data_IF_508703781238
#
_entry.id   IF_508703781238
#
_cell.length_a   1.000
_cell.length_b   1.000
_cell.length_c   1.000
_cell.angle_alpha   90.00
_cell.angle_beta   90.00
_cell.angle_gamma   90.00
#
_symmetry.space_group_name_H-M   'P 1'
#
loop_
_entity.id
_entity.type
_entity.pdbx_description
1 polymer ?
#
# COMPACT_ATOMS: atom_id res chain seq x y z
N UNK A 1 -17.81 -28.75 12.62
CA UNK A 1 -16.28 -28.74 11.71
C UNK A 1 -15.84 -27.51 11.20
N UNK A 2 -16.09 -26.94 10.66
CA UNK A 2 -15.39 -25.40 9.99
C UNK A 2 -15.45 -24.74 11.58
N UNK A 3 -16.82 -24.28 12.06
CA UNK A 3 -16.90 -23.66 12.85
C UNK A 3 -15.83 -23.41 13.96
N UNK A 4 -15.93 -25.10 14.41
CA UNK A 4 -14.75 -25.74 15.52
C UNK A 4 -13.59 -25.74 15.46
N UNK A 5 -13.16 -25.65 13.84
CA UNK A 5 -11.53 -25.38 13.88
C UNK A 5 -11.54 -23.63 13.67
N UNK A 6 -12.26 -22.72 13.29
CA UNK A 6 -12.48 -21.17 13.26
C UNK A 6 -12.59 -20.88 14.89
N UNK A 7 -13.29 -21.15 16.07
CA UNK A 7 -13.24 -20.85 17.47
C UNK A 7 -12.20 -21.30 18.11
N UNK A 8 -11.30 -22.31 17.59
CA UNK A 8 -9.61 -22.71 17.90
C UNK A 8 -8.90 -22.23 18.06
N UNK A 9 -9.22 -21.23 16.70
CA UNK A 9 -7.56 -20.60 15.55
C UNK A 9 -8.10 -19.58 16.61
N UNK A 10 -9.31 -18.91 16.56
CA UNK A 10 -9.53 -17.14 16.74
C UNK A 10 -9.15 -17.23 18.56
N UNK A 11 -9.20 -18.44 19.14
CA UNK A 11 -8.88 -18.44 20.45
C UNK A 11 -7.67 -18.56 20.99
N UNK A 12 -6.79 -19.37 19.77
CA UNK A 12 -5.03 -18.87 19.67
C UNK A 12 -5.09 -18.15 19.74
N UNK A 13 -5.09 -16.89 19.26
CA UNK A 13 -4.99 -15.65 19.03
C UNK A 13 -4.53 -14.97 19.99
N UNK A 14 -3.30 -13.69 19.86
CA UNK A 14 -3.05 -12.94 21.27
C UNK A 14 -4.61 -12.01 21.94
N UNK A 15 -4.88 -11.88 22.60
CA UNK A 15 -5.98 -11.53 22.71
C UNK A 15 -6.35 -9.64 22.56
N UNK A 16 -4.89 -9.29 21.90
CA UNK A 16 -4.88 -7.97 21.28
C UNK A 16 -4.78 -8.04 19.87
N UNK A 17 -5.44 -9.31 19.19
CA UNK A 17 -5.38 -9.75 18.15
C UNK A 17 -7.17 -9.07 17.57
N UNK A 18 -6.91 -8.61 16.26
CA UNK A 18 -8.45 -8.58 15.87
C UNK A 18 -9.04 -9.59 15.47
N UNK A 19 -10.27 -9.86 16.47
CA UNK A 19 -11.38 -10.57 15.91
C UNK A 19 -12.15 -10.78 14.39
N UNK A 20 -12.36 -11.95 14.04
CA UNK A 20 -12.87 -12.06 12.87
C UNK A 20 -14.38 -12.06 13.02
N UNK A 21 -14.73 -12.22 13.67
CA UNK A 21 -15.82 -11.80 14.53
C UNK A 21 -16.41 -11.08 15.40
N UNK A 22 -17.50 -9.89 15.19
CA UNK A 22 -18.64 -9.92 14.29
C UNK A 22 -18.14 -9.64 13.31
N UNK A 23 -18.84 -9.76 12.07
CA UNK A 23 -18.40 -9.47 10.58
C UNK A 23 -19.17 -8.32 10.52
N UNK A 24 -18.08 -7.49 11.20
CA UNK A 24 -18.95 -5.74 10.45
C UNK A 24 -18.68 -5.66 8.98
N UNK A 25 -19.68 -4.77 8.15
CA UNK A 25 -19.98 -4.26 6.76
C UNK A 25 -21.03 -3.55 6.74
N UNK A 26 -20.78 -2.78 5.97
CA UNK A 26 -21.92 -2.09 5.57
C UNK A 26 -22.96 -2.37 4.87
N UNK A 27 -23.09 -3.05 4.01
CA UNK A 27 -24.31 -4.09 3.73
C UNK A 27 -23.82 -5.70 4.41
N UNK A 28 -25.05 -5.86 4.70
CA UNK A 28 -25.21 -7.16 5.76
C UNK A 28 -24.59 -8.35 4.89
N UNK A 29 -24.29 -9.62 4.60
CA UNK A 29 -24.60 -10.81 4.04
C UNK A 29 -24.49 -11.83 4.95
N UNK A 30 -24.60 -13.19 4.77
CA UNK A 30 -25.00 -14.53 5.11
C UNK A 30 -23.33 -14.39 5.05
N UNK A 31 -22.69 -15.07 6.38
CA UNK A 31 -21.20 -15.62 6.83
C UNK A 31 -21.15 -16.72 5.70
N UNK A 32 -19.72 -17.30 5.16
CA UNK A 32 -19.41 -18.20 4.55
C UNK A 32 -19.07 -19.32 4.97
N UNK A 33 -19.82 -20.88 4.71
CA UNK A 33 -19.48 -22.04 5.13
C UNK A 33 -18.52 -22.35 5.84
N UNK A 34 -17.26 -21.73 4.78
CA UNK A 34 -15.86 -22.15 4.97
C UNK A 34 -14.98 -21.47 5.04
N UNK A 35 -14.96 -19.80 4.87
CA UNK A 35 -13.76 -19.11 4.76
C UNK A 35 -14.51 -18.12 6.04
N UNK A 36 -13.50 -17.26 7.08
CA UNK A 36 -13.53 -16.26 7.62
C UNK A 36 -13.87 -14.65 7.09
N UNK A 37 -14.66 -14.17 7.61
CA UNK A 37 -14.71 -12.47 7.11
C UNK A 37 -13.94 -11.84 6.53
N UNK A 38 -12.32 -12.09 6.78
CA UNK A 38 -11.40 -11.80 6.37
C UNK A 38 -10.86 -12.45 5.51
N UNK A 39 -10.93 -13.66 5.35
CA UNK A 39 -10.06 -14.57 4.13
C UNK A 39 -11.31 -13.65 2.84
N UNK A 40 -12.34 -14.12 3.03
CA UNK A 40 -13.37 -13.18 1.93
C UNK A 40 -12.93 -12.43 1.21
N UNK A 41 -12.69 -11.10 2.25
CA UNK A 41 -11.82 -10.12 1.92
C UNK A 41 -10.70 -10.11 0.96
N UNK A 42 -10.11 -10.87 1.76
CA UNK A 42 -8.63 -11.18 0.80
C UNK A 42 -8.97 -11.74 -0.50
N UNK A 43 -9.74 -12.36 -0.99
CA UNK A 43 -10.41 -13.11 -2.19
C UNK A 43 -10.95 -12.01 -3.07
N UNK A 44 -11.73 -10.79 -2.53
CA UNK A 44 -12.32 -9.84 -2.83
C UNK A 44 -11.44 -8.83 -3.55
N UNK A 45 -10.86 -8.64 -3.10
CA UNK A 45 -9.23 -7.45 -3.43
C UNK A 45 -8.22 -8.78 -4.78
N UNK A 46 -7.84 -10.26 -4.30
CA UNK A 46 -7.18 -10.77 -5.15
C UNK A 46 -7.99 -10.70 -6.73
N UNK A 47 -9.54 -10.49 -6.49
CA UNK A 47 -9.92 -10.78 -7.66
C UNK A 47 -10.62 -9.68 -8.39
N UNK A 48 -10.28 -8.48 -8.09
CA UNK A 48 -10.98 -6.93 -8.33
C UNK A 48 -9.87 -6.59 -9.70
N UNK A 49 -10.42 -5.84 -10.42
CA UNK A 49 -10.07 -5.10 -11.44
C UNK A 49 -8.63 -4.58 -11.17
N UNK A 50 -8.44 -3.38 -10.28
CA UNK A 50 -7.84 -2.67 -9.97
C UNK A 50 -6.54 -3.33 -9.77
N UNK A 51 -6.59 -4.75 -8.68
CA UNK A 51 -5.78 -5.80 -7.94
C UNK A 51 -4.84 -5.80 -9.70
N UNK A 52 -5.69 -6.01 -10.80
CA UNK A 52 -4.73 -6.63 -11.75
C UNK A 52 -3.88 -5.58 -11.97
N UNK A 53 -4.47 -4.22 -12.31
CA UNK A 53 -4.01 -3.21 -12.84
C UNK A 53 -2.14 -2.89 -11.84
N UNK A 54 -2.44 -4.09 -10.90
CA UNK A 54 -1.09 -3.17 -10.52
C UNK A 54 0.03 -4.26 -10.45
N UNK A 55 -0.11 -5.20 -11.99
CA UNK A 55 1.09 -5.71 -12.48
C UNK A 55 1.40 -4.75 -13.46
N UNK A 56 0.71 -3.89 -14.19
CA UNK A 56 0.65 -2.91 -15.32
C UNK A 56 1.40 -0.95 -14.69
N UNK A 57 1.79 -1.15 -13.36
CA UNK A 57 1.62 0.09 -12.48
C UNK A 57 3.52 0.31 -12.05
N UNK A 58 4.05 1.08 -12.02
CA UNK A 58 5.39 1.06 -11.95
C UNK A 58 5.22 1.70 -10.51
N UNK A 59 6.31 1.14 -9.57
CA UNK A 59 6.22 1.67 -8.35
C UNK A 59 7.08 2.94 -8.05
N UNK A 60 8.35 2.88 -8.96
CA UNK A 60 9.40 3.75 -8.59
C UNK A 60 9.94 4.09 -9.59
N UNK A 61 10.57 3.40 -10.43
CA UNK A 61 11.10 3.51 -11.61
C UNK A 61 9.91 3.01 -12.77
N UNK A 62 10.05 4.10 -13.27
CA UNK A 62 9.25 4.43 -15.19
C UNK A 62 9.95 3.53 -15.88
N UNK A 63 9.49 2.03 -15.84
CA UNK A 63 9.85 1.12 -17.26
C UNK A 63 11.37 1.59 -17.76
N UNK A 64 12.23 1.23 -17.08
CA UNK A 64 13.28 0.56 -17.56
C UNK A 64 13.29 -0.30 -17.93
N UNK A 65 14.09 -0.15 -19.64
CA UNK A 65 13.93 -1.48 -20.43
C UNK A 65 14.44 -2.76 -19.69
N UNK A 66 13.59 -3.73 -19.55
CA UNK A 66 14.25 -5.15 -18.76
C UNK A 66 12.76 -5.79 -18.05
N UNK A 67 12.88 -7.14 -17.98
CA UNK A 67 12.56 -8.31 -17.17
C UNK A 67 11.89 -8.07 -16.31
N UNK A 68 12.65 -7.32 -15.27
CA UNK A 68 12.88 -7.47 -13.46
C UNK A 68 12.52 -6.48 -12.94
N UNK A 69 12.49 -5.54 -13.71
CA UNK A 69 11.18 -4.28 -12.53
C UNK A 69 10.30 -4.71 -11.66
N UNK A 70 10.12 -4.04 -10.48
CA UNK A 70 9.08 -4.04 -9.99
C UNK A 70 8.10 -3.62 -10.15
N UNK A 71 6.95 -4.06 -10.23
CA UNK A 71 5.33 -3.40 -10.21
C UNK A 71 5.51 -3.06 -9.16
N UNK A 72 3.97 -2.50 -8.87
CA UNK A 72 3.42 -2.20 -7.29
C UNK A 72 2.79 -3.64 -7.12
N UNK A 73 2.50 -5.14 -8.38
CA UNK A 73 1.82 -5.94 -7.56
C UNK A 73 3.27 -6.55 -6.72
N UNK A 74 4.59 -6.80 -7.47
CA UNK A 74 5.48 -7.36 -6.60
C UNK A 74 5.61 -6.68 -5.44
N UNK A 75 5.80 -5.13 -5.36
CA UNK A 75 5.74 -4.55 -3.45
C UNK A 75 4.75 -5.16 -2.81
N UNK A 76 3.54 -5.13 -2.85
CA UNK A 76 2.20 -5.35 -2.65
C UNK A 76 2.55 -7.07 -2.11
N UNK A 77 2.74 -8.03 -2.79
CA UNK A 77 3.16 -9.13 -2.49
C UNK A 77 4.32 -9.40 -1.19
N UNK A 78 5.37 -8.92 -1.57
CA UNK A 78 6.63 -9.07 -0.58
C UNK A 78 5.87 -8.00 1.00
N UNK A 79 5.80 -6.96 0.99
CA UNK A 79 5.02 -6.17 2.02
C UNK A 79 4.10 -7.15 2.81
N UNK A 80 3.21 -7.52 1.68
CA UNK A 80 2.13 -8.41 2.63
C UNK A 80 2.79 -9.87 2.81
N UNK A 81 3.78 -10.11 2.40
CA UNK A 81 4.90 -11.60 2.77
C UNK A 81 5.04 -11.03 4.42
N UNK A 82 5.70 -10.08 4.30
CA UNK A 82 6.60 -9.62 5.86
C UNK A 82 5.26 -8.79 6.69
N UNK A 83 4.57 -8.18 6.45
CA UNK A 83 3.41 -8.42 7.29
C UNK A 83 2.70 -9.29 8.07
N UNK A 84 2.75 -10.41 7.16
CA UNK A 84 2.32 -12.13 7.89
C UNK A 84 2.85 -12.64 8.74
N UNK A 85 4.55 -12.61 8.22
CA UNK A 85 5.04 -13.09 8.95
C UNK A 85 5.23 -12.40 10.04
N UNK A 86 5.38 -10.84 10.33
CA UNK A 86 5.03 -9.91 12.09
C UNK A 86 4.00 -10.60 12.42
N UNK A 87 3.23 -10.60 12.14
CA UNK A 87 1.75 -10.78 12.55
C UNK A 87 1.70 -12.55 13.18
N UNK A 88 1.72 -13.03 12.39
CA UNK A 88 2.00 -14.68 13.26
C UNK A 88 3.06 -14.75 14.57
N UNK A 89 4.55 -14.20 14.24
CA UNK A 89 4.98 -14.10 15.40
C UNK A 89 4.40 -13.42 16.50
N UNK A 90 3.90 -11.97 16.62
CA UNK A 90 3.16 -11.87 17.32
C UNK A 90 1.60 -12.40 17.85
N UNK A 91 1.17 -13.53 16.95
CA UNK A 91 -0.51 -13.92 17.33
C UNK A 91 -1.31 -13.46 16.60
N UNK A 92 -1.32 -12.69 16.34
CA UNK A 92 -2.23 -11.64 15.41
C UNK A 92 -2.87 -12.68 14.24
N UNK A 93 -3.80 -11.11 13.75
CA UNK A 93 -4.64 -11.76 12.70
C UNK A 93 -3.91 -11.70 11.22
N UNK A 94 -3.22 -13.44 10.82
CA UNK A 94 -2.82 -13.09 9.44
C UNK A 94 -3.48 -12.65 8.01
N UNK A 95 -4.91 -13.35 8.19
CA UNK A 95 -5.95 -13.17 7.46
C UNK A 95 -6.62 -11.66 7.18
N UNK A 96 -6.41 -10.62 8.27
CA UNK A 96 -6.78 -9.49 8.35
C UNK A 96 -5.85 -8.41 7.53
N UNK A 97 -4.13 -9.11 8.15
CA UNK A 97 -3.14 -8.84 7.39
C UNK A 97 -2.73 -8.84 6.33
N UNK A 98 -3.07 -9.81 5.90
CA UNK A 98 -3.05 -10.13 3.97
C UNK A 98 -4.19 -9.12 3.33
N UNK A 99 -5.12 -9.53 4.19
CA UNK A 99 -6.45 -8.12 3.06
C UNK A 99 -5.96 -7.14 3.00
N UNK A 100 -5.40 -6.28 4.75
CA UNK A 100 -5.27 -4.59 4.38
C UNK A 100 -3.93 -4.32 3.37
N UNK A 101 -2.94 -5.74 3.49
CA UNK A 101 -1.49 -5.70 2.88
C UNK A 101 -1.99 -5.75 1.16
N UNK A 102 -3.02 -6.35 0.94
CA UNK A 102 -2.96 -6.41 -0.63
C UNK A 102 -4.07 -5.59 -1.03
N UNK A 103 -4.46 -4.48 -0.34
CA UNK A 103 -5.51 -3.93 -0.22
C UNK A 103 -5.41 -2.40 -0.35
N UNK A 104 -3.85 -1.85 -0.08
CA UNK A 104 -3.64 -0.44 0.96
C UNK A 104 -3.09 0.17 -0.33
N UNK A 105 -2.91 -0.25 -1.71
CA UNK A 105 -2.42 -0.02 -3.20
C UNK A 105 -2.83 0.22 -3.87
N UNK A 106 -4.02 0.17 -3.92
CA UNK A 106 -5.38 -0.14 -5.25
C UNK A 106 -5.50 0.94 -6.05
N UNK A 107 -5.48 2.45 -4.73
CA UNK A 107 -5.52 3.65 -5.32
C UNK A 107 -4.80 4.25 -6.34
N UNK A 108 -3.54 3.93 -6.15
CA UNK A 108 -2.87 4.72 -6.82
C UNK A 108 -2.38 5.09 -7.60
N UNK A 109 -1.94 5.79 -8.49
CA UNK A 109 -2.08 6.53 -9.95
C UNK A 109 -1.44 6.04 -10.61
N UNK A 110 -1.35 6.25 -12.32
CA UNK A 110 -0.08 5.50 -12.66
C UNK A 110 0.81 6.69 -12.48
N UNK A 111 1.81 5.87 -12.65
CA UNK A 111 3.33 6.96 -12.19
C UNK A 111 3.72 6.91 -11.02
N UNK A 112 3.18 5.93 -10.36
CA UNK A 112 3.76 6.05 -8.49
C UNK A 112 3.56 7.33 -7.78
N UNK A 113 4.27 7.89 -7.55
CA UNK A 113 4.22 8.88 -5.96
C UNK A 113 4.47 10.36 -7.62
N UNK A 114 5.03 10.17 -8.73
CA UNK A 114 5.22 11.57 -9.87
C UNK A 114 3.71 11.69 -10.09
N UNK A 115 2.67 10.83 -9.91
CA UNK A 115 1.10 10.88 -10.77
C UNK A 115 0.64 11.11 -9.99
N UNK A 116 0.80 10.62 -8.48
CA UNK A 116 -0.20 11.37 -7.77
C UNK A 116 0.16 12.56 -7.25
N UNK A 117 1.22 13.44 -7.04
CA UNK A 117 1.69 14.93 -6.74
C UNK A 117 1.09 15.64 -8.34
N UNK A 118 1.03 14.61 -9.42
CA UNK A 118 0.50 15.80 -10.58
C UNK A 118 -0.88 15.71 -10.78
N UNK A 119 -1.92 14.63 -10.03
CA UNK A 119 -3.34 14.48 -9.74
C UNK A 119 -3.34 15.20 -9.06
N UNK A 120 -2.81 15.56 -7.77
CA UNK A 120 -3.18 16.36 -6.26
C UNK A 120 -2.55 17.84 -6.74
N UNK A 121 -1.73 17.89 -7.58
CA UNK A 121 -1.69 19.44 -7.80
C UNK A 121 -2.82 20.36 -8.71
N UNK A 122 -3.28 18.99 -9.68
CA UNK A 122 -4.66 19.01 -11.07
C UNK A 122 -5.98 19.38 -10.16
N UNK A 123 -6.07 18.83 -9.01
CA UNK A 123 -7.62 19.01 -8.32
C UNK A 123 -7.56 20.24 -7.71
N UNK A 124 -6.10 20.23 -6.89
CA UNK A 124 -6.15 21.50 -5.94
C UNK A 124 -6.44 22.78 -7.19
N UNK A 125 -5.74 22.97 -8.08
CA UNK A 125 -5.77 24.29 -8.53
C UNK A 125 -7.05 24.26 -9.85
N UNK A 126 -7.82 23.43 -9.89
CA UNK A 126 -9.00 23.28 -10.66
C UNK A 126 -10.81 23.27 -9.75
N UNK A 127 -10.36 22.64 -8.91
CA UNK A 127 -11.43 21.74 -7.85
C UNK A 127 -11.41 22.38 -5.88
N UNK A 128 -9.65 23.06 -5.97
CA UNK A 128 -9.89 22.94 -4.47
C UNK A 128 -9.40 21.53 -3.41
N UNK A 129 -9.48 20.50 -4.32
CA UNK A 129 -9.45 19.17 -3.75
C UNK A 129 -8.27 18.86 -3.38
N UNK A 130 -8.23 17.67 -3.16
CA UNK A 130 -6.54 17.24 -2.82
C UNK A 130 -6.68 15.64 -2.77
N UNK A 131 -6.01 15.04 -3.54
CA UNK A 131 -5.96 13.67 -3.54
C UNK A 131 -4.70 12.88 -3.16
N UNK A 132 -5.32 11.69 -2.83
CA UNK A 132 -4.05 10.96 -2.23
C UNK A 132 -4.82 9.19 -1.85
N UNK A 133 -3.67 8.83 -2.29
CA UNK A 133 -3.51 7.07 -2.91
C UNK A 133 -4.30 6.56 -2.05
N UNK A 134 -4.06 6.54 -0.60
CA UNK A 134 -5.12 5.41 0.41
C UNK A 134 -6.81 6.14 0.66
N UNK A 135 -7.16 7.44 0.39
CA UNK A 135 -8.32 8.09 0.15
C UNK A 135 -8.75 7.20 -1.25
N UNK A 136 -8.08 7.07 -2.22
CA UNK A 136 -8.51 6.41 -2.95
C UNK A 136 -8.58 4.68 -3.08
N UNK A 137 -7.68 4.02 -2.30
CA UNK A 137 -7.63 2.82 -2.52
C UNK A 137 -9.30 2.58 -1.71
N UNK A 138 -9.40 3.50 -0.72
CA UNK A 138 -10.74 2.67 0.48
C UNK A 138 -11.98 3.23 -1.02
N UNK A 139 -12.21 3.79 -1.61
CA UNK A 139 -12.91 4.46 -2.63
C UNK A 139 -13.29 3.70 -3.94
N UNK A 140 -11.94 3.03 -3.68
CA UNK A 140 -12.16 2.19 -5.44
C UNK A 140 -12.59 0.23 -4.42
N UNK A 141 -12.54 0.65 -3.32
CA UNK A 141 -12.91 -0.78 -2.29
C UNK A 141 -14.80 -0.51 -2.19
N UNK A 142 -14.81 0.36 -2.09
CA UNK A 142 -16.14 1.07 -1.18
C UNK A 142 -17.42 1.40 -2.30
N UNK A 143 -16.59 1.64 -3.95
CA UNK A 143 -17.62 2.41 -4.71
C UNK A 143 -17.18 1.84 -6.09
N UNK A 144 -15.87 1.80 -6.41
CA UNK A 144 -15.61 1.84 -7.96
C UNK A 144 -15.63 0.34 -8.42
N UNK A 145 -15.17 -0.67 -7.41
CA UNK A 145 -15.36 -2.18 -8.59
C UNK A 145 -16.48 -2.59 -8.62
N UNK A 146 -17.04 -3.62 -8.92
CA UNK A 146 -18.25 -4.10 -9.48
C UNK A 146 -19.19 -3.39 -9.95
N UNK A 147 -18.85 -2.43 -11.02
CA UNK A 147 -19.32 -1.21 -11.14
C UNK A 147 -20.00 -0.57 -10.39
N UNK A 148 -19.87 -0.04 -9.64
CA UNK A 148 -20.00 0.97 -8.96
C UNK A 148 -20.92 0.04 -7.43
N UNK A 149 -20.70 -1.28 -7.54
CA UNK A 149 -21.07 -1.94 -5.98
C UNK A 149 -20.01 -1.87 -5.25
N UNK A 150 -18.93 -1.38 -5.26
CA UNK A 150 -17.44 -2.06 -4.43
C UNK A 150 -17.64 -3.32 -3.93
N UNK A 151 -16.56 -3.60 -3.40
CA UNK A 151 -16.25 -5.34 -2.63
C UNK A 151 -17.23 -5.14 -1.51
N UNK A 152 -17.64 -4.54 -1.03
CA UNK A 152 -18.44 -4.68 0.58
C UNK A 152 -17.33 -5.42 1.94
N UNK A 153 -16.20 -4.63 1.76
CA UNK A 153 -15.30 -5.58 2.99
C UNK A 153 -15.90 -5.25 4.41
N UNK A 154 -15.03 -5.83 5.00
CA UNK A 154 -15.34 -5.02 6.40
C UNK A 154 -14.73 -3.75 6.84
N UNK A 155 -15.05 -3.63 7.54
CA UNK A 155 -14.99 -2.40 9.00
C UNK A 155 -13.32 -2.05 8.48
N UNK A 156 -12.30 -3.33 9.33
CA UNK A 156 -11.00 -3.28 9.40
C UNK A 156 -10.17 -3.50 8.51
N UNK A 157 -10.40 -4.23 7.42
CA UNK A 157 -10.27 -3.74 6.36
C UNK A 157 -9.80 -2.53 5.51
N UNK A 158 -11.37 -1.46 5.57
CA UNK A 158 -11.12 -0.89 5.35
C UNK A 158 -10.47 0.70 6.15
N UNK A 159 -10.52 0.21 7.28
CA UNK A 159 -9.54 1.53 8.10
C UNK A 159 -8.04 0.98 8.07
N UNK A 160 -7.58 0.05 7.69
CA UNK A 160 -6.90 -0.38 7.47
C UNK A 160 -5.80 0.06 5.95
N UNK A 161 -6.67 -0.07 5.38
CA UNK A 161 -6.55 0.54 3.87
C UNK A 161 -6.73 1.83 4.20
N UNK A 162 -7.21 2.49 4.60
CA UNK A 162 -7.27 4.19 4.91
C UNK A 162 -6.28 4.87 5.46
N UNK A 163 -5.59 3.68 6.47
CA UNK A 163 -5.03 4.21 7.80
C UNK A 163 -3.29 4.03 7.44
N UNK A 164 -3.26 3.00 6.65
CA UNK A 164 -1.72 2.83 6.59
C UNK A 164 -1.00 3.29 6.27
N UNK A 165 -1.50 5.07 5.65
CA UNK A 165 -0.42 6.15 5.53
C UNK A 165 -0.91 7.11 6.52
N UNK A 166 -0.30 8.48 6.24
CA UNK A 166 -0.91 9.56 6.99
C UNK A 166 -0.73 9.43 8.32
N UNK A 167 -1.76 11.11 8.62
CA UNK A 167 -1.10 11.17 10.34
C UNK A 167 -1.98 10.11 11.17
N UNK A 168 -3.04 9.89 10.96
CA UNK A 168 -4.01 8.81 11.56
C UNK A 168 -3.48 7.34 11.64
N UNK A 169 -3.53 6.78 12.26
CA UNK A 169 -2.72 4.99 13.13
C UNK A 169 -4.28 4.20 12.41
N UNK A 170 -4.07 3.00 12.09
CA UNK A 170 -4.94 2.02 11.83
C UNK A 170 -5.67 1.83 13.38
N UNK A 171 -6.80 1.50 13.42
CA UNK A 171 -7.15 0.89 14.87
C UNK A 171 -7.15 -0.24 15.21
N UNK A 172 -6.24 -1.48 14.64
CA UNK A 172 -6.07 -2.45 14.43
C UNK A 172 -4.24 -2.81 14.99
N UNK A 173 -3.76 -3.88 15.46
CA UNK A 173 -2.09 -4.00 15.37
C UNK A 173 -2.28 -4.46 13.99
N UNK A 174 -3.01 -5.20 13.30
CA UNK A 174 -2.20 -5.82 12.29
C UNK A 174 -2.48 -4.83 10.94
N UNK A 175 -3.49 -3.80 11.14
CA UNK A 175 -3.30 -2.24 10.06
C UNK A 175 -1.72 -1.54 10.27
N UNK A 176 -1.48 -1.59 11.65
CA UNK A 176 0.10 -0.65 12.16
C UNK A 176 0.79 -1.72 11.63
N UNK A 177 1.03 -3.17 11.54
CA UNK A 177 1.59 -4.15 11.13
C UNK A 177 2.01 -3.23 9.27
N UNK A 178 1.03 -3.42 8.55
CA UNK A 178 1.10 -3.19 7.26
C UNK A 178 1.85 -1.84 7.13
N UNK A 179 1.21 -0.46 7.79
CA UNK A 179 2.14 0.83 7.77
C UNK A 179 3.38 0.47 7.59
N UNK A 180 3.83 -0.21 9.32
CA UNK A 180 5.75 0.08 9.30
C UNK A 180 6.31 -1.27 8.02
N UNK A 181 5.69 -2.19 8.02
CA UNK A 181 6.21 -2.81 7.18
C UNK A 181 6.15 -2.65 5.35
N UNK A 182 5.09 -1.24 4.85
CA UNK A 182 4.93 -0.90 3.70
C UNK A 182 6.54 -0.09 3.69
N UNK A 183 6.80 0.87 4.77
CA UNK A 183 8.01 1.54 4.54
C UNK A 183 9.34 0.29 4.89
N UNK A 184 9.22 -0.95 5.24
CA UNK A 184 10.48 -1.54 4.98
C UNK A 184 10.35 -2.33 3.91
N UNK A 185 9.65 -2.79 3.47
CA UNK A 185 9.38 -3.19 1.76
C UNK A 185 10.51 -2.21 0.80
N UNK A 186 9.34 -0.85 0.74
CA UNK A 186 9.96 0.08 0.01
C UNK A 186 11.01 0.68 -0.14
N UNK A 187 11.92 0.89 0.87
CA UNK A 187 13.20 1.23 0.88
C UNK A 187 14.33 -0.29 0.53
N UNK A 188 13.99 -1.18 0.89
CA UNK A 188 14.72 -2.10 0.55
C UNK A 188 14.76 -2.30 -1.15
N UNK A 189 13.72 -2.44 -2.13
CA UNK A 189 13.26 -2.91 -2.98
C UNK A 189 13.67 -1.77 -4.16
N UNK A 190 13.99 -0.59 -4.02
CA UNK A 190 14.05 0.90 -4.32
C UNK A 190 15.47 0.79 -4.00
N UNK A 191 15.98 0.21 -3.44
CA UNK A 191 17.79 0.60 -3.57
C UNK A 191 18.20 -0.84 -4.17
N UNK A 192 17.47 -1.88 -4.49
CA UNK A 192 17.93 -2.76 -5.31
C UNK A 192 17.71 -2.17 -7.26
N UNK A 193 16.70 -1.61 -7.13
CA UNK A 193 15.65 -1.24 -8.52
C UNK A 193 16.93 0.21 -8.85
N UNK A 194 17.56 0.69 -7.96
CA UNK A 194 18.19 2.30 -8.26
C UNK A 194 19.83 1.71 -8.37
N UNK A 195 20.10 0.95 -7.95
CA UNK A 195 21.52 0.14 -7.74
C UNK A 195 21.40 -0.44 -9.65
N UNK A 196 20.16 -1.78 -9.94
CA UNK A 196 20.14 -1.92 -11.07
C UNK A 196 19.89 -0.91 -11.85
N UNK A 197 19.05 0.22 -11.87
CA UNK A 197 19.03 1.08 -13.32
C UNK A 197 20.41 2.13 -13.57
N UNK A 198 21.22 1.96 -12.31
CA UNK A 198 22.78 2.68 -12.46
C UNK A 198 22.65 4.30 -11.84
N UNK A 199 21.44 4.33 -11.45
CA UNK A 199 21.10 5.61 -10.95
C UNK A 199 21.82 5.76 -9.42
N UNK A 200 22.40 4.70 -8.87
CA UNK A 200 22.68 4.79 -7.25
C UNK A 200 23.76 4.04 -7.76
N UNK A 201 25.29 3.94 -7.18
CA UNK A 201 26.00 3.26 -6.48
C UNK A 201 26.16 2.89 -5.04
N UNK A 202 26.18 1.53 -4.60
CA UNK A 202 25.82 1.29 -3.32
C UNK A 202 26.85 1.20 -2.53
N UNK A 203 28.20 2.32 -3.04
CA UNK A 203 29.51 3.10 -1.83
C UNK A 203 28.68 4.54 -1.25
N UNK A 204 27.85 4.98 -2.03
CA UNK A 204 27.13 5.91 -1.82
C UNK A 204 26.08 6.02 -0.92
N UNK A 205 25.70 5.03 -0.17
CA UNK A 205 24.71 4.94 0.87
C UNK A 205 25.57 4.93 1.99
N UNK A 206 24.52 5.38 2.73
CA UNK A 206 24.80 5.88 4.32
C UNK A 206 25.52 5.37 4.95
N UNK A 207 26.95 5.14 5.25
CA UNK A 207 27.67 3.97 5.98
C UNK A 207 26.94 3.85 7.75
N UNK A 208 26.54 4.51 7.59
CA UNK A 208 25.87 4.24 9.57
C UNK A 208 24.48 3.87 9.15
N UNK A 209 24.16 3.54 8.21
CA UNK A 209 22.46 3.28 8.34
C UNK A 209 22.68 2.03 7.59
N UNK A 210 23.66 1.71 6.83
CA UNK A 210 23.85 0.48 6.24
C UNK A 210 24.43 -0.64 6.95
N UNK A 211 25.68 -0.33 8.21
CA UNK A 211 26.45 -0.84 8.89
C UNK A 211 24.96 -1.48 10.04
N UNK A 212 24.21 -0.41 10.14
CA UNK A 212 22.79 -0.51 11.37
C UNK A 212 22.00 -1.63 10.75
N UNK A 213 21.82 -1.75 9.26
CA UNK A 213 20.37 -2.39 9.05
C UNK A 213 21.07 -3.66 8.66
N UNK A 214 22.08 -3.51 7.90
CA UNK A 214 22.47 -4.79 6.81
C UNK A 214 22.80 -4.42 5.37
N UNK A 215 23.75 -5.13 4.86
CA UNK A 215 24.34 -4.92 3.38
C UNK A 215 23.69 -4.95 2.36
N UNK A 216 22.64 -6.39 2.38
CA UNK A 216 21.78 -6.65 1.56
C UNK A 216 20.55 -6.19 2.15
N UNK A 217 19.49 -6.43 1.15
CA UNK A 217 17.93 -6.33 1.46
C UNK A 217 17.84 -7.15 2.45
N UNK A 218 18.09 -8.61 2.50
CA UNK A 218 17.24 -9.45 3.43
C UNK A 218 18.06 -9.24 4.78
N UNK A 219 19.05 -8.99 4.91
CA UNK A 219 19.95 -8.44 5.80
C UNK A 219 19.36 -7.36 7.00
N UNK A 220 19.06 -6.38 6.04
CA UNK A 220 17.90 -4.75 6.39
C UNK A 220 16.47 -5.59 7.09
N UNK A 221 15.67 -6.34 5.99
CA UNK A 221 14.33 -6.66 6.38
C UNK A 221 14.50 -7.81 7.56
N UNK A 222 15.67 -8.46 7.99
CA UNK A 222 15.89 -9.34 9.17
C UNK A 222 16.14 -8.38 10.47
N UNK A 223 16.59 -7.37 10.20
CA UNK A 223 17.18 -6.16 11.25
C UNK A 223 16.01 -5.87 11.39
N UNK A 224 15.31 -4.88 10.48
CA UNK A 224 14.10 -4.13 10.27
C UNK A 224 12.87 -5.53 11.38
N UNK A 225 12.68 -6.22 11.04
CA UNK A 225 11.42 -7.59 11.41
C UNK A 225 11.92 -7.75 12.93
N UNK A 226 13.01 -8.16 13.20
CA UNK A 226 13.65 -8.20 14.91
C UNK A 226 13.49 -7.09 15.65
N UNK A 227 13.78 -6.12 15.07
CA UNK A 227 13.62 -5.22 16.25
C UNK A 227 12.38 -4.51 16.63
N UNK A 228 11.22 -5.07 15.25
CA UNK A 228 9.93 -4.29 15.37
C UNK A 228 8.86 -4.89 16.20
N UNK A 229 9.65 -7.23 16.27
CA UNK A 229 8.97 -7.71 17.02
C UNK A 229 9.45 -7.91 18.60
N UNK A 230 10.62 -7.45 18.45
CA UNK A 230 11.18 -7.07 20.23
C UNK A 230 10.90 -5.99 20.85
N UNK A 231 10.21 -5.03 20.07
CA UNK A 231 9.98 -3.57 20.90
C UNK A 231 8.50 -3.49 20.87
N UNK A 232 7.44 -4.58 20.07
CA UNK A 232 6.43 -4.49 19.89
C UNK A 232 5.79 -5.54 20.97
N UNK A 233 6.75 -6.70 21.34
CA UNK A 233 6.18 -7.62 22.39
C UNK A 233 6.41 -6.95 23.74
N UNK A 234 7.67 -5.96 24.13
CA UNK A 234 7.64 -5.22 25.08
C UNK A 234 6.44 -3.99 25.15
N UNK A 235 5.91 -3.14 24.26
CA UNK A 235 5.03 -2.15 24.04
C UNK A 235 3.52 -2.93 24.15
N UNK A 236 2.97 -3.76 23.78
CA UNK A 236 2.00 -4.48 23.64
C UNK A 236 1.58 -3.40 22.79
N UNK A 237 2.26 -3.24 21.04
CA UNK A 237 1.59 -2.47 20.64
C UNK A 237 2.82 -2.43 19.40
N UNK A 238 2.13 -1.64 18.09
CA UNK A 238 3.47 -2.24 17.20
C UNK A 238 4.14 -1.40 17.23
N UNK A 239 5.74 -1.40 17.22
CA UNK A 239 6.66 -0.03 17.50
C UNK A 239 7.68 -0.60 17.15
N UNK A 240 8.56 0.49 16.36
CA UNK A 240 9.71 0.09 15.53
C UNK A 240 10.98 1.20 16.21
N UNK A 241 11.93 0.43 17.50
CA UNK A 241 13.26 0.83 17.92
C UNK A 241 13.39 1.99 17.27
N UNK A 242 14.01 2.99 17.88
CA UNK A 242 14.40 4.28 17.81
C UNK A 242 15.73 4.11 16.64
N UNK A 243 16.78 3.46 17.20
CA UNK A 243 18.03 3.05 16.58
C UNK A 243 17.74 2.01 14.51
N UNK A 244 17.08 1.13 14.80
CA UNK A 244 16.34 0.46 13.88
C UNK A 244 15.57 1.72 12.82
N UNK A 245 14.93 1.75 13.47
CA UNK A 245 13.58 2.79 13.19
C UNK A 245 14.51 4.27 12.57
N UNK A 246 15.28 4.96 13.38
CA UNK A 246 15.59 6.00 12.78
C UNK A 246 17.05 6.07 11.58
N UNK A 247 17.27 4.57 11.31
CA UNK A 247 18.55 4.34 10.33
C UNK A 247 17.23 4.12 9.26
N UNK A 248 16.39 3.74 9.13
CA UNK A 248 15.54 3.28 8.22
C UNK A 248 14.96 4.64 7.38
N UNK A 249 14.43 5.44 8.76
CA UNK A 249 14.20 6.86 8.02
C UNK A 249 15.05 7.72 7.44
N UNK A 250 16.40 8.02 8.07
CA UNK A 250 17.44 8.84 7.60
C UNK A 250 17.75 7.84 6.07
N UNK A 251 17.69 6.74 5.91
CA UNK A 251 17.77 5.84 4.53
C UNK A 251 16.66 6.19 3.72
N UNK A 252 15.82 6.08 4.03
CA UNK A 252 14.35 6.27 3.31
C UNK A 252 14.72 8.37 2.67
N UNK A 253 14.74 8.69 3.66
CA UNK A 253 15.53 10.33 3.05
C UNK A 253 16.19 10.76 2.54
N UNK A 254 17.77 9.63 2.16
CA UNK A 254 18.30 9.71 2.02
C UNK A 254 18.21 9.48 0.18
N UNK A 255 17.51 8.46 -0.07
CA UNK A 255 16.77 7.53 -1.06
C UNK A 255 15.78 8.73 -1.89
N UNK A 256 15.02 9.61 -1.36
CA UNK A 256 14.41 10.56 -1.42
C UNK A 256 15.00 11.47 -2.71
N UNK A 257 16.21 12.07 -1.98
CA UNK A 257 16.70 13.13 -2.39
C UNK A 257 17.50 12.78 -3.41
N UNK A 258 18.41 11.77 -3.51
CA UNK A 258 18.65 11.06 -4.21
C UNK A 258 17.94 10.40 -5.66
N UNK A 259 17.46 9.50 -5.25
CA UNK A 259 16.41 8.55 -6.79
C UNK A 259 15.43 9.69 -7.40
N UNK A 260 14.13 9.86 -5.82
CA UNK A 260 13.46 10.85 -6.45
C UNK A 260 13.78 11.98 -7.10
N UNK A 261 14.26 12.26 -6.20
CA UNK A 261 14.30 14.34 -6.64
C UNK A 261 15.45 14.11 -7.53
N UNK A 262 16.42 13.01 -7.83
CA UNK A 262 17.50 13.08 -8.89
C UNK A 262 17.36 13.23 -10.32
N UNK A 263 18.41 13.81 -11.11
CA UNK A 263 18.42 14.14 -12.40
C UNK A 263 17.44 13.27 -13.12
N UNK A 264 17.72 12.15 -13.23
CA UNK A 264 17.43 11.45 -14.05
C UNK A 264 15.68 11.08 -13.65
N UNK A 265 15.14 10.79 -12.93
CA UNK A 265 14.29 11.30 -12.31
C UNK A 265 13.26 12.88 -12.76
N UNK A 266 13.77 13.39 -12.40
CA UNK A 266 13.71 14.99 -13.04
C UNK A 266 12.80 15.16 -14.58
N UNK A 267 13.81 14.09 -15.43
CA UNK A 267 13.26 14.11 -16.85
C UNK A 267 12.51 13.46 -17.25
N UNK A 268 12.04 12.41 -16.51
CA UNK A 268 10.99 11.31 -16.42
C UNK A 268 9.29 12.23 -15.88
N UNK A 269 10.02 13.11 -15.08
CA UNK A 269 8.57 13.64 -14.24
C UNK A 269 7.81 15.01 -14.92
N UNK A 270 9.05 15.50 -15.62
CA UNK A 270 8.58 16.33 -16.86
C UNK A 270 7.84 15.33 -18.08
N UNK A 271 7.91 14.54 -18.58
CA UNK A 271 7.31 14.21 -19.56
C UNK A 271 5.53 13.38 -18.88
N UNK A 272 5.80 13.20 -17.74
CA UNK A 272 4.50 12.66 -17.17
C UNK A 272 3.55 13.94 -16.64
N UNK A 273 4.03 14.97 -16.29
CA UNK A 273 3.52 15.92 -15.49
C UNK A 273 3.26 16.76 -16.92
N UNK A 274 2.99 16.43 -17.87
CA UNK A 274 3.11 17.26 -19.53
C UNK A 274 1.38 16.15 -19.29
N UNK A 275 1.80 14.98 -19.81
CA UNK A 275 0.92 13.64 -20.03
C UNK A 275 -0.12 13.97 -19.05
N UNK A 276 -0.39 13.62 -17.92
CA UNK A 276 -1.40 13.45 -16.96
C UNK A 276 -2.27 15.14 -16.72
N UNK A 277 -1.22 16.16 -17.24
CA UNK A 277 -1.96 17.48 -16.50
C UNK A 277 -2.88 17.89 -17.91
N UNK A 278 -2.20 17.45 -18.75
CA UNK A 278 -3.08 17.57 -20.74
C UNK A 278 -4.31 16.00 -20.24
N UNK A 279 -4.13 15.20 -20.11
CA UNK A 279 -5.52 14.23 -19.87
C UNK A 279 -6.17 14.47 -18.75
N UNK A 280 -5.88 15.46 -17.14
CA UNK A 280 -6.55 15.94 -16.72
C UNK A 280 -7.52 17.09 -17.20
N UNK A 281 -6.85 18.05 -17.74
CA UNK A 281 -7.39 19.04 -18.76
C UNK A 281 -8.81 18.47 -19.54
N UNK A 282 -8.18 17.57 -20.57
CA UNK A 282 -9.11 17.29 -21.49
C UNK A 282 -10.56 16.30 -20.23
N UNK A 283 -10.11 15.46 -19.43
CA UNK A 283 -11.13 14.68 -18.79
C UNK A 283 -11.88 15.49 -17.76
N UNK A 284 -11.51 16.80 -17.33
CA UNK A 284 -11.96 18.02 -16.54
C UNK A 284 -13.18 19.12 -17.84
N UNK A 285 -12.89 19.06 -18.64
CA UNK A 285 -13.72 19.77 -19.99
C UNK A 285 -14.64 18.10 -20.83
N UNK A 286 -14.63 17.11 -20.43
CA UNK A 286 -14.77 16.18 -21.13
C UNK A 286 -15.12 14.37 -19.98
N UNK A 287 -16.11 15.12 -18.97
CA UNK A 287 -16.12 14.36 -18.22
C UNK A 287 -16.68 13.16 -18.62
N UNK A 288 -16.28 11.59 -17.72
CA UNK A 288 -15.90 10.36 -18.31
C UNK A 288 -17.39 9.75 -17.58
N UNK A 289 -17.91 8.79 -18.33
CA UNK A 289 -19.12 8.75 -17.38
C UNK A 289 -19.04 7.87 -16.20
N UNK A 290 -19.75 7.89 -15.65
CA UNK A 290 -19.34 7.68 -13.67
C UNK A 290 -19.19 6.11 -13.70
N UNK A 291 -18.78 6.12 -13.01
CA UNK A 291 -18.85 4.62 -12.71
C UNK A 291 -19.09 3.65 -11.29
N UNK A 292 -19.82 5.08 -10.46
CA UNK A 292 -20.86 4.92 -8.84
C UNK A 292 -21.89 5.83 -8.93
N UNK A 293 -23.14 5.54 -8.66
CA UNK A 293 -24.18 6.05 -9.25
C UNK A 293 -24.19 7.56 -7.92
N UNK A 294 -23.24 7.78 -7.44
CA UNK A 294 -23.35 9.15 -6.59
C UNK A 294 -21.90 9.59 -6.78
N UNK A 295 -21.29 9.94 -7.56
CA UNK A 295 -19.76 11.05 -8.31
C UNK A 295 -20.12 11.89 -9.01
N UNK A 296 -19.42 13.05 -7.77
CA UNK A 296 -19.20 14.08 -8.61
C UNK A 296 -18.79 14.26 -10.09
N UNK A 297 -18.13 15.52 -10.64
CA UNK A 297 -17.52 15.66 -12.05
C UNK A 297 -15.76 15.30 -11.43
N UNK A 298 -15.33 16.02 -10.50
CA UNK A 298 -14.19 15.91 -10.10
C UNK A 298 -13.50 14.43 -9.74
N UNK A 299 -14.75 13.66 -9.02
CA UNK A 299 -14.17 12.78 -8.23
C UNK A 299 -14.41 11.77 -9.70
N UNK A 300 -15.90 11.71 -10.81
CA UNK A 300 -15.14 10.55 -12.27
C UNK A 300 -13.88 10.99 -13.05
N UNK A 301 -13.14 11.98 -12.82
CA UNK A 301 -11.77 12.63 -13.61
C UNK A 301 -10.98 12.00 -12.61
N UNK A 302 -10.97 12.06 -11.52
CA UNK A 302 -9.85 11.04 -10.68
C UNK A 302 -10.12 9.59 -11.05
N UNK A 303 -11.03 9.00 -10.74
CA UNK A 303 -11.48 7.12 -10.62
C UNK A 303 -11.41 6.78 -12.15
N UNK A 304 -10.96 7.91 -13.27
CA UNK A 304 -10.63 7.40 -14.72
C UNK A 304 -9.29 7.12 -14.66
N UNK A 305 -8.96 8.69 -14.22
CA UNK A 305 -7.15 8.74 -14.34
C UNK A 305 -6.41 8.19 -13.41
N UNK A 306 -6.67 7.72 -11.91
CA UNK A 306 -6.16 7.04 -11.39
C UNK A 306 -6.32 5.12 -11.26
N UNK A 307 -7.01 5.23 -12.26
CA UNK A 307 -7.70 3.93 -12.31
C UNK A 307 -7.03 3.29 -13.89
N UNK A 308 -6.20 4.09 -14.90
CA UNK A 308 -5.49 3.95 -15.60
C UNK A 308 -4.34 2.94 -15.00
N UNK A 309 -3.35 2.71 -16.00
CA UNK A 309 -2.35 1.85 -15.75
C UNK A 309 -1.01 2.53 -16.48
N UNK A 310 0.09 2.67 -16.37
CA UNK A 310 1.09 3.42 -16.90
C UNK A 310 1.21 3.24 -18.63
#
# INVERSE_FOLDING_TARGET
MFLERLSARENALSPLAARAYPARRERPEPDSAHRTPFQRDRDRIVHAKAFRRLKHKTQVFIAPEGDHYRTRLTHTLEACGIARNVARALGLNEDLTEAIGLGHDLGHAPFGHIGEAVLDRCLQQRYGLRFRHNEHSLRVVECLERDGDGLNLTEQVRDGILRHTGDELPATLEGKIVRVVDRVAYINHDIDDAVRAGVLDESQLPREEIAALGTTGSERIETLVRDLLAESERAGDIVQGEAAGGAMLRLREFMFKRVYLGPAAQREQQRIDRMLSALFAHYADNVPDPISSDCEEPERVVDYLAGMTD
#
